data_IF_477384289767
#
_entry.id   IF_477384289767
#
_cell.length_a   1.000
_cell.length_b   1.000
_cell.length_c   1.000
_cell.angle_alpha   90.00
_cell.angle_beta   90.00
_cell.angle_gamma   90.00
#
_symmetry.space_group_name_H-M   'P 1'
#
loop_
_entity.id
_entity.type
_entity.pdbx_description
1 polymer ?
#
# COMPACT_ATOMS: atom_id res chain seq x y z
N UNK A 1 18.74 41.34 34.45
CA UNK A 1 17.74 40.71 34.03
C UNK A 1 16.90 41.85 33.88
N UNK A 2 16.08 42.41 32.92
CA UNK A 2 15.32 42.44 32.19
C UNK A 2 14.12 41.82 32.11
N UNK A 3 12.46 42.19 32.09
CA UNK A 3 11.81 41.16 32.16
C UNK A 3 11.44 40.70 30.73
N UNK A 4 11.51 39.34 30.26
CA UNK A 4 10.59 39.10 28.87
C UNK A 4 9.43 39.29 28.90
N UNK A 5 8.87 40.64 29.00
CA UNK A 5 7.35 40.84 28.59
C UNK A 5 6.18 39.77 28.23
N UNK A 6 4.93 40.33 28.96
CA UNK A 6 3.41 39.02 28.25
C UNK A 6 3.37 39.44 27.00
N UNK A 7 4.37 39.80 26.54
CA UNK A 7 3.84 40.11 24.70
C UNK A 7 4.04 38.80 23.99
N UNK A 8 4.99 37.62 24.44
CA UNK A 8 4.81 36.13 23.83
C UNK A 8 3.79 35.28 24.37
N UNK A 9 3.59 35.50 25.65
CA UNK A 9 2.17 35.12 26.16
C UNK A 9 0.99 35.53 25.73
N UNK A 10 1.08 36.50 25.23
CA UNK A 10 -0.33 37.31 24.61
C UNK A 10 -0.54 36.78 22.50
N UNK A 11 0.64 36.70 22.47
CA UNK A 11 0.73 36.27 20.91
C UNK A 11 0.54 34.47 20.83
N UNK A 12 1.09 33.52 22.03
CA UNK A 12 0.38 32.39 21.90
C UNK A 12 -1.27 32.18 22.11
N UNK A 13 -1.77 32.67 23.18
CA UNK A 13 -3.42 32.89 23.22
C UNK A 13 -3.84 33.45 22.22
N UNK A 14 -3.49 34.29 21.07
CA UNK A 14 -4.25 34.75 20.03
C UNK A 14 -3.76 33.63 19.07
N UNK A 15 -2.83 32.89 18.96
CA UNK A 15 -2.87 31.65 18.62
C UNK A 15 -3.55 30.53 18.58
N UNK A 16 -4.66 30.33 19.87
CA UNK A 16 -5.61 29.95 19.98
C UNK A 16 -6.01 29.38 19.06
N UNK A 17 -6.30 28.36 18.31
CA UNK A 17 -7.04 27.82 16.60
C UNK A 17 -8.66 27.81 17.31
N UNK A 18 -9.43 28.66 16.82
CA UNK A 18 -11.05 28.68 16.61
C UNK A 18 -11.48 27.39 16.92
N UNK A 19 -12.52 27.17 18.03
CA UNK A 19 -13.28 25.84 18.28
C UNK A 19 -15.03 26.14 17.86
N UNK A 20 -14.51 26.79 16.69
CA UNK A 20 -16.31 26.86 16.21
C UNK A 20 -15.79 26.26 14.79
N UNK A 21 -17.17 25.03 14.71
CA UNK A 21 -17.44 24.36 13.45
C UNK A 21 -17.05 25.66 11.83
N UNK A 22 -17.76 26.31 11.96
CA UNK A 22 -17.89 27.38 10.87
C UNK A 22 -16.77 27.98 10.61
N UNK A 23 -15.71 28.30 11.79
CA UNK A 23 -14.50 28.73 11.52
C UNK A 23 -13.16 27.82 10.71
N UNK A 24 -13.75 26.30 11.05
CA UNK A 24 -12.71 25.25 10.76
C UNK A 24 -13.65 25.35 8.89
N UNK A 25 -14.47 25.56 8.56
CA UNK A 25 -15.07 25.27 7.84
C UNK A 25 -14.46 26.42 6.22
N UNK A 26 -14.68 27.69 6.99
CA UNK A 26 -13.98 28.45 6.28
C UNK A 26 -12.55 28.25 5.86
N UNK A 27 -11.87 27.80 7.61
CA UNK A 27 -10.79 27.48 6.93
C UNK A 27 -10.31 26.30 6.08
N UNK A 28 -10.91 25.21 6.05
CA UNK A 28 -10.56 24.21 5.01
C UNK A 28 -11.08 24.90 3.66
N UNK A 29 -11.88 25.24 3.35
CA UNK A 29 -12.24 25.82 2.23
C UNK A 29 -11.26 26.75 1.35
N UNK A 30 -10.71 27.64 2.90
CA UNK A 30 -9.35 28.63 1.99
C UNK A 30 -8.39 27.96 1.82
N UNK A 31 -8.43 26.80 2.84
CA UNK A 31 -7.17 25.28 2.43
C UNK A 31 -7.15 25.06 0.73
N UNK A 32 -8.80 24.85 0.69
CA UNK A 32 -9.03 23.91 -0.52
C UNK A 32 -9.04 25.14 -2.08
N UNK A 33 -9.85 25.82 -2.05
CA UNK A 33 -9.61 26.77 -2.45
C UNK A 33 -8.53 27.40 -3.06
N UNK A 34 -7.19 27.88 -2.08
CA UNK A 34 -5.92 27.82 -2.52
C UNK A 34 -4.70 26.78 -2.40
N UNK A 35 -5.45 25.36 -2.60
CA UNK A 35 -4.87 24.25 -2.56
C UNK A 35 -4.30 23.68 -4.15
N UNK A 36 -4.96 24.24 -4.99
CA UNK A 36 -4.77 24.82 -6.51
C UNK A 36 -3.68 25.50 -6.62
N UNK A 37 -3.20 26.37 -5.88
CA UNK A 37 -2.27 27.38 -5.93
C UNK A 37 -0.59 26.84 -6.63
N UNK A 38 -0.49 25.39 -5.32
CA UNK A 38 1.21 24.95 -6.11
C UNK A 38 1.01 24.29 -6.62
N UNK A 39 -0.07 23.39 -7.15
CA UNK A 39 0.10 22.41 -8.73
C UNK A 39 -0.02 23.31 -9.71
N UNK A 40 -0.80 24.77 -9.35
CA UNK A 40 -0.81 25.60 -10.56
C UNK A 40 0.41 25.97 -10.84
N UNK A 41 1.16 26.47 -10.59
CA UNK A 41 2.48 27.26 -10.35
C UNK A 41 3.47 26.06 -11.03
N UNK A 42 3.73 25.11 -10.64
CA UNK A 42 4.16 23.85 -10.78
C UNK A 42 4.15 23.44 -11.98
N UNK A 43 2.88 23.71 -12.81
CA UNK A 43 2.41 22.95 -13.95
C UNK A 43 2.86 24.71 -14.78
N UNK A 44 2.45 25.92 -14.61
CA UNK A 44 2.96 27.19 -15.42
C UNK A 44 4.27 26.97 -15.17
N UNK A 45 5.18 27.08 -14.63
CA UNK A 45 6.29 26.60 -14.45
C UNK A 45 7.07 25.84 -15.53
N UNK A 46 6.53 24.36 -15.63
CA UNK A 46 7.11 23.17 -16.38
C UNK A 46 6.93 23.86 -18.07
N UNK A 47 5.64 24.37 -18.23
CA UNK A 47 4.91 24.91 -18.98
C UNK A 47 5.63 26.43 -19.70
N UNK A 48 6.14 27.24 -18.96
CA UNK A 48 7.21 28.63 -19.41
C UNK A 48 9.04 27.71 -19.24
N UNK A 49 9.07 26.50 -19.12
CA UNK A 49 10.54 25.84 -19.39
C UNK A 49 11.42 26.02 -18.33
N UNK A 50 10.74 27.10 -16.78
CA UNK A 50 11.62 27.43 -16.08
C UNK A 50 13.09 26.51 -15.33
N UNK A 51 12.38 25.72 -15.31
CA UNK A 51 13.42 24.51 -14.82
C UNK A 51 14.43 24.05 -15.96
N UNK A 52 14.47 24.08 -17.23
CA UNK A 52 15.27 24.05 -18.44
C UNK A 52 15.73 24.91 -18.65
N UNK A 53 15.65 26.23 -18.27
CA UNK A 53 16.71 27.63 -17.94
C UNK A 53 17.08 27.35 -17.35
N UNK A 54 16.55 27.38 -16.61
CA UNK A 54 18.38 26.90 -14.94
C UNK A 54 19.14 26.11 -15.27
N UNK A 55 18.26 24.90 -15.82
CA UNK A 55 19.54 23.73 -15.93
C UNK A 55 20.63 24.08 -16.97
N UNK A 56 20.21 25.04 -18.44
CA UNK A 56 21.03 24.76 -19.11
C UNK A 56 22.07 25.72 -18.87
N UNK A 57 22.03 26.36 -17.85
CA UNK A 57 22.78 27.57 -17.73
C UNK A 57 24.05 27.04 -16.68
N UNK A 58 23.89 25.36 -16.07
CA UNK A 58 24.96 24.73 -16.02
C UNK A 58 24.70 24.42 -14.35
N UNK A 59 25.62 23.85 -14.13
CA UNK A 59 25.74 23.19 -12.35
C UNK A 59 25.70 24.19 -11.36
N UNK A 60 25.24 24.68 -10.77
CA UNK A 60 24.81 25.71 -9.68
C UNK A 60 24.48 27.16 -10.16
N UNK A 61 24.02 26.97 -11.61
CA UNK A 61 23.67 28.46 -11.62
C UNK A 61 22.63 29.03 -10.70
N UNK A 62 22.65 30.67 -10.57
CA UNK A 62 21.58 31.08 -10.01
C UNK A 62 21.38 31.96 -10.81
N UNK A 63 20.19 32.08 -11.23
CA UNK A 63 19.25 33.00 -12.03
C UNK A 63 18.06 34.36 -11.03
N UNK A 64 18.51 35.21 -11.52
CA UNK A 64 16.98 36.34 -10.94
C UNK A 64 15.56 35.88 -11.68
N UNK A 65 14.30 36.39 -11.30
CA UNK A 65 13.28 36.13 -11.84
C UNK A 65 12.86 36.84 -13.51
N UNK A 66 14.06 38.34 -13.29
CA UNK A 66 14.15 38.37 -14.66
C UNK A 66 15.02 37.96 -15.49
N UNK A 67 16.31 37.36 -15.79
CA UNK A 67 17.29 36.67 -16.12
C UNK A 67 16.39 35.43 -16.76
N UNK A 68 15.97 34.77 -16.14
CA UNK A 68 14.63 33.62 -16.59
C UNK A 68 13.58 34.41 -17.43
N UNK A 69 13.18 35.68 -17.28
CA UNK A 69 12.08 36.05 -18.17
C UNK A 69 12.63 36.38 -19.65
N UNK A 70 13.78 36.97 -19.46
CA UNK A 70 14.66 37.27 -20.91
C UNK A 70 14.35 35.98 -21.92
N UNK A 71 15.27 35.14 -21.01
CA UNK A 71 15.27 33.64 -21.56
C UNK A 71 14.07 32.86 -22.16
N UNK A 72 12.75 33.47 -21.20
CA UNK A 72 11.33 33.02 -22.61
C UNK A 72 11.41 33.94 -23.08
N UNK A 73 11.83 35.03 -23.35
CA UNK A 73 11.46 35.89 -24.52
C UNK A 73 10.40 36.90 -24.49
N UNK A 74 9.91 37.04 -23.11
CA UNK A 74 8.14 37.65 -22.76
C UNK A 74 8.62 39.24 -23.13
N UNK A 75 7.85 39.46 -24.15
CA UNK A 75 7.40 41.07 -24.24
C UNK A 75 6.46 41.89 -23.19
N UNK A 76 5.87 41.19 -21.81
CA UNK A 76 5.23 41.67 -20.92
C UNK A 76 6.19 42.81 -19.89
N UNK A 77 6.13 43.75 -19.56
CA UNK A 77 7.00 44.19 -18.69
C UNK A 77 6.99 43.94 -17.29
N UNK A 78 5.68 42.98 -16.81
CA UNK A 78 5.44 42.79 -15.52
C UNK A 78 5.93 41.15 -15.25
N UNK A 79 6.76 40.60 -16.60
CA UNK A 79 6.99 39.14 -16.51
C UNK A 79 8.12 38.47 -15.25
N UNK A 80 9.07 39.46 -15.23
CA UNK A 80 9.90 38.97 -14.20
C UNK A 80 9.32 39.44 -12.35
N UNK A 81 7.98 39.84 -12.26
CA UNK A 81 7.70 40.12 -11.15
C UNK A 81 6.79 39.33 -10.91
N UNK A 82 6.08 38.51 -11.81
CA UNK A 82 5.43 37.31 -11.94
C UNK A 82 5.83 36.56 -11.67
N UNK A 83 7.17 36.17 -12.35
CA UNK A 83 7.78 34.80 -12.17
C UNK A 83 8.84 34.82 -10.54
N UNK A 84 9.37 35.76 -9.92
CA UNK A 84 9.90 35.95 -8.71
C UNK A 84 8.56 35.42 -7.74
N UNK A 85 7.46 36.07 -7.86
CA UNK A 85 6.23 35.82 -7.50
C UNK A 85 6.28 33.72 -7.06
N UNK A 86 5.93 33.57 -8.26
CA UNK A 86 6.02 31.91 -8.40
C UNK A 86 6.96 31.10 -8.01
N UNK A 87 8.27 31.83 -8.54
CA UNK A 87 9.67 30.96 -7.78
C UNK A 87 9.52 30.66 -6.64
N UNK A 88 8.77 32.15 -5.73
CA UNK A 88 9.14 32.09 -4.15
C UNK A 88 7.98 31.01 -3.76
N UNK A 89 6.98 31.06 -4.29
CA UNK A 89 6.40 29.65 -4.02
C UNK A 89 7.14 28.53 -4.00
N UNK A 90 7.78 28.58 -5.19
CA UNK A 90 8.57 26.80 -5.71
C UNK A 90 9.58 26.48 -4.66
N UNK A 91 10.47 27.73 -4.26
CA UNK A 91 11.09 27.64 -3.03
C UNK A 91 10.90 27.15 -2.08
N UNK A 92 9.38 28.14 -1.05
CA UNK A 92 8.96 28.31 -0.32
C UNK A 92 8.57 26.58 0.26
N UNK A 93 8.35 25.64 -1.24
CA UNK A 93 7.96 23.98 -1.52
C UNK A 93 9.45 23.49 -1.21
N UNK A 94 10.53 23.63 -1.74
CA UNK A 94 11.94 22.75 -1.81
C UNK A 94 11.83 22.82 -3.23
N UNK A 95 10.62 22.96 -3.77
CA UNK A 95 10.89 22.69 -5.43
C UNK A 95 12.09 23.57 -6.32
N UNK A 96 12.82 24.70 -5.64
CA UNK A 96 13.71 25.56 -5.81
C UNK A 96 14.78 25.83 -4.47
N UNK A 97 15.71 26.11 -4.85
CA UNK A 97 16.72 26.71 -3.93
C UNK A 97 16.72 28.22 -3.91
N UNK A 98 16.50 29.09 -3.24
CA UNK A 98 16.37 30.43 -3.09
C UNK A 98 17.69 30.94 -2.55
N UNK A 99 18.17 32.11 -2.71
CA UNK A 99 19.47 33.19 -2.39
C UNK A 99 19.19 34.40 -2.25
N UNK A 100 19.65 35.28 -1.69
CA UNK A 100 19.56 36.77 -1.56
C UNK A 100 21.00 37.53 -1.68
N UNK A 101 20.73 38.38 -2.55
CA UNK A 101 22.43 39.34 -2.90
C UNK A 101 21.68 40.64 -2.85
N UNK A 102 22.48 41.84 -2.42
CA UNK A 102 22.30 43.21 -2.88
C UNK A 102 21.94 43.37 -4.18
N UNK A 103 21.25 43.89 -4.49
CA UNK A 103 20.82 44.55 -5.61
C UNK A 103 22.23 45.44 -6.72
N UNK A 104 22.93 44.91 -7.17
CA UNK A 104 24.20 46.01 -8.46
C UNK A 104 24.01 46.89 -8.80
N UNK A 105 22.57 47.23 -8.93
CA UNK A 105 22.38 48.52 -9.82
C UNK A 105 21.72 49.73 -9.56
N UNK A 106 21.10 49.46 -8.03
CA UNK A 106 20.65 50.50 -7.16
C UNK A 106 21.08 50.44 -5.61
N UNK A 107 22.55 51.30 -5.56
CA UNK A 107 22.91 51.53 -4.50
C UNK A 107 21.99 51.99 -2.99
N UNK A 108 21.40 52.79 -3.66
CA UNK A 108 20.68 53.59 -2.89
C UNK A 108 18.95 53.89 -2.23
N UNK A 109 18.79 52.42 -2.35
CA UNK A 109 17.59 52.06 -1.55
C UNK A 109 17.84 50.16 -1.72
N UNK A 110 17.48 49.95 0.13
CA UNK A 110 18.11 48.67 0.42
C UNK A 110 17.39 47.23 -0.56
N UNK A 111 17.09 47.40 -1.90
CA UNK A 111 16.47 46.12 -2.23
C UNK A 111 17.43 44.89 -2.67
N UNK A 112 16.61 43.47 -2.35
CA UNK A 112 17.44 42.47 -2.19
C UNK A 112 17.10 41.83 -3.49
N UNK A 113 17.96 41.57 -4.40
CA UNK A 113 17.95 40.51 -5.55
C UNK A 113 17.49 39.11 -4.98
N UNK A 114 16.41 38.42 -5.51
CA UNK A 114 16.14 36.55 -5.46
C UNK A 114 16.80 36.16 -6.58
N UNK A 115 17.69 34.88 -6.22
CA UNK A 115 18.24 34.15 -7.46
C UNK A 115 18.10 33.02 -7.07
N UNK A 116 17.45 32.00 -7.84
CA UNK A 116 17.09 30.99 -7.95
C UNK A 116 18.16 29.86 -8.50
N UNK A 117 17.82 28.53 -7.88
CA UNK A 117 18.49 27.40 -8.53
C UNK A 117 17.78 25.80 -8.10
N UNK A 118 17.64 25.18 -8.90
CA UNK A 118 17.30 23.95 -9.07
C UNK A 118 17.89 23.33 -7.51
N UNK A 119 16.75 22.58 -6.94
CA UNK A 119 16.92 22.00 -6.03
C UNK A 119 17.02 20.77 -6.11
N UNK A 120 17.41 19.66 -5.52
CA UNK A 120 17.09 18.30 -5.84
C UNK A 120 16.47 17.82 -6.44
N UNK A 121 15.00 18.30 -5.98
CA UNK A 121 13.83 17.93 -6.32
C UNK A 121 13.20 18.32 -7.70
N UNK A 122 13.99 19.39 -8.40
CA UNK A 122 13.65 20.32 -9.63
C UNK A 122 14.32 19.23 -10.78
N UNK A 123 15.19 18.38 -10.79
CA UNK A 123 15.62 17.58 -11.51
C UNK A 123 14.64 16.60 -12.31
N UNK A 124 13.28 16.30 -11.59
CA UNK A 124 12.06 15.73 -11.86
C UNK A 124 11.35 16.41 -13.02
N UNK A 125 11.39 17.71 -13.28
CA UNK A 125 10.82 18.72 -13.88
C UNK A 125 11.57 19.03 -14.80
N UNK A 126 12.95 18.87 -14.85
CA UNK A 126 13.68 18.98 -16.59
C UNK A 126 13.88 18.49 -17.59
N UNK A 127 13.41 18.59 -18.46
CA UNK A 127 13.12 17.89 -19.86
C UNK A 127 14.39 17.08 -20.06
N UNK A 128 14.95 15.95 -20.75
CA UNK A 128 15.77 15.44 -21.21
C UNK A 128 15.81 16.13 -22.62
N UNK A 129 16.57 15.35 -23.43
CA UNK A 129 17.22 15.81 -24.87
C UNK A 129 15.71 15.61 -25.92
N UNK A 130 15.38 14.88 -25.52
CA UNK A 130 14.29 14.66 -26.16
C UNK A 130 12.55 15.56 -25.41
N UNK A 131 13.14 16.64 -25.19
CA UNK A 131 12.06 17.14 -24.14
C UNK A 131 11.33 16.36 -22.90
N UNK A 132 11.48 15.19 -22.80
CA UNK A 132 10.35 14.67 -22.32
C UNK A 132 10.54 14.48 -20.62
N UNK A 133 9.57 15.01 -19.58
CA UNK A 133 9.71 15.02 -17.97
C UNK A 133 8.25 14.64 -17.53
N UNK A 134 8.19 14.40 -16.39
CA UNK A 134 7.14 14.38 -15.39
C UNK A 134 5.54 14.73 -15.66
N UNK A 135 6.12 15.97 -15.97
CA UNK A 135 5.18 17.25 -16.06
C UNK A 135 3.76 16.70 -16.86
N UNK A 136 3.88 16.60 -18.32
CA UNK A 136 2.54 16.49 -19.28
C UNK A 136 1.47 15.51 -18.89
N UNK A 137 2.09 14.54 -17.93
CA UNK A 137 1.24 13.58 -17.81
C UNK A 137 -0.10 13.94 -16.92
N UNK A 138 0.04 15.24 -16.43
CA UNK A 138 -1.46 16.09 -15.58
C UNK A 138 -2.33 16.54 -16.33
N UNK A 139 -2.53 16.71 -17.72
CA UNK A 139 -2.85 17.23 -18.65
C UNK A 139 -4.22 16.65 -19.17
N UNK A 140 -4.10 15.10 -19.11
CA UNK A 140 -4.66 14.54 -19.65
C UNK A 140 -6.21 14.07 -19.19
N UNK A 141 -6.06 14.01 -17.86
CA UNK A 141 -7.04 13.53 -16.96
C UNK A 141 -8.21 13.81 -16.97
N UNK A 142 -8.67 15.02 -18.18
CA UNK A 142 -10.11 15.46 -18.54
C UNK A 142 -10.16 14.23 -19.83
N UNK A 143 -9.06 14.45 -20.64
CA UNK A 143 -9.20 13.92 -21.44
C UNK A 143 -9.76 12.18 -21.60
N UNK A 144 -9.28 11.64 -20.24
CA UNK A 144 -9.39 10.01 -20.08
C UNK A 144 -10.63 9.92 -19.85
N UNK A 145 -11.10 11.16 -18.89
CA UNK A 145 -12.65 10.90 -18.18
C UNK A 145 -13.89 10.73 -19.78
N UNK A 146 -13.51 11.66 -20.50
CA UNK A 146 -14.22 12.18 -21.37
C UNK A 146 -14.43 10.79 -22.80
N UNK A 147 -13.53 10.44 -22.90
CA UNK A 147 -13.37 9.69 -24.32
C UNK A 147 -12.16 8.21 -23.98
N UNK A 148 -12.08 8.37 -22.71
CA UNK A 148 -11.24 6.95 -22.49
C UNK A 148 -9.55 7.33 -22.93
N UNK A 149 -9.53 5.82 -22.19
CA UNK A 149 -7.98 5.70 -22.15
C UNK A 149 -7.42 6.14 -20.75
N UNK A 150 -5.99 5.75 -20.69
CA UNK A 150 -5.29 6.10 -19.49
C UNK A 150 -4.37 7.03 -19.31
N UNK A 151 -4.50 8.51 -18.76
CA UNK A 151 -3.73 9.47 -18.95
C UNK A 151 -1.96 9.62 -19.40
N UNK A 152 -1.65 8.81 -18.28
CA UNK A 152 -0.40 8.56 -19.02
C UNK A 152 -0.10 7.92 -20.07
N UNK A 153 -0.87 6.95 -20.92
CA UNK A 153 -0.78 6.33 -22.20
C UNK A 153 -1.14 7.58 -23.70
N UNK A 154 -2.47 8.27 -22.92
CA UNK A 154 -2.58 9.51 -23.55
C UNK A 154 -1.46 10.40 -23.84
N UNK A 155 -0.95 10.56 -23.14
CA UNK A 155 0.44 11.61 -23.03
C UNK A 155 1.50 10.98 -23.51
N UNK A 156 1.99 9.86 -23.54
CA UNK A 156 2.90 8.96 -23.98
C UNK A 156 2.80 8.19 -25.10
N UNK A 157 1.57 7.80 -25.76
CA UNK A 157 1.39 7.08 -26.67
C UNK A 157 1.52 5.48 -25.94
N UNK A 158 2.18 5.68 -24.94
CA UNK A 158 2.77 3.76 -24.92
C UNK A 158 2.17 3.85 -22.89
N UNK A 159 2.10 2.41 -22.80
CA UNK A 159 2.16 1.95 -21.36
C UNK A 159 3.45 2.67 -19.87
N UNK A 160 2.93 2.59 -18.83
CA UNK A 160 4.35 3.05 -18.47
C UNK A 160 5.52 2.58 -17.76
N UNK A 161 5.36 0.94 -17.77
CA UNK A 161 6.52 0.03 -17.84
C UNK A 161 7.54 -0.10 -19.49
N UNK A 162 6.55 0.05 -20.19
CA UNK A 162 6.93 0.02 -21.81
C UNK A 162 7.66 1.17 -21.96
N UNK A 163 7.41 2.50 -21.70
CA UNK A 163 8.23 3.59 -21.74
C UNK A 163 9.15 3.55 -20.76
N UNK A 164 9.33 3.01 -19.26
CA UNK A 164 10.46 3.03 -18.71
C UNK A 164 11.73 1.66 -19.33
N UNK A 165 11.06 0.71 -20.37
CA UNK A 165 11.78 0.52 -21.17
C UNK A 165 12.93 1.43 -21.82
N UNK A 166 12.38 2.16 -22.75
CA UNK A 166 12.83 3.47 -23.35
C UNK A 166 13.49 4.41 -23.03
N UNK A 167 13.81 4.88 -22.05
CA UNK A 167 13.57 5.76 -20.96
C UNK A 167 14.94 5.77 -20.07
N UNK A 168 16.03 5.64 -19.85
CA UNK A 168 17.04 4.86 -19.11
C UNK A 168 16.85 5.81 -17.62
N UNK A 169 16.38 7.67 -18.50
CA UNK A 169 16.25 8.21 -16.96
C UNK A 169 15.51 8.11 -16.21
N UNK A 170 14.03 7.90 -16.63
CA UNK A 170 13.07 7.66 -16.35
C UNK A 170 12.96 6.55 -15.78
N UNK A 171 13.55 5.55 -15.97
CA UNK A 171 14.19 4.03 -15.30
C UNK A 171 14.18 4.42 -14.00
N UNK A 172 15.67 5.28 -14.31
CA UNK A 172 16.68 5.22 -13.28
C UNK A 172 15.81 5.99 -12.02
N UNK A 173 15.23 7.20 -12.24
CA UNK A 173 14.06 7.95 -11.67
C UNK A 173 13.07 7.45 -10.60
N UNK A 174 12.46 6.29 -11.41
CA UNK A 174 11.31 5.58 -10.80
C UNK A 174 12.02 4.33 -10.18
N UNK A 175 12.86 3.91 -10.59
CA UNK A 175 13.54 2.95 -9.51
C UNK A 175 14.54 3.78 -8.48
N UNK A 176 14.60 4.65 -8.21
CA UNK A 176 15.38 5.26 -7.22
C UNK A 176 14.27 5.56 -5.85
N UNK A 177 13.12 6.40 -7.27
CA UNK A 177 12.08 6.40 -5.81
C UNK A 177 11.05 5.53 -5.34
N UNK A 178 10.88 4.31 -6.37
CA UNK A 178 10.83 2.89 -5.64
C UNK A 178 11.37 2.48 -4.30
N UNK A 179 12.80 2.21 -4.44
CA UNK A 179 13.65 1.64 -3.73
C UNK A 179 14.07 2.85 -2.16
N UNK A 180 13.93 3.93 -2.53
CA UNK A 180 13.85 4.72 -1.30
C UNK A 180 12.48 4.23 -0.45
N UNK A 181 11.52 5.11 -1.02
CA UNK A 181 10.16 4.65 -0.49
C UNK A 181 10.04 2.45 0.34
N UNK A 182 10.31 2.38 -0.64
CA UNK A 182 10.07 0.81 0.24
C UNK A 182 11.24 0.37 0.91
N UNK A 183 12.87 1.18 1.19
CA UNK A 183 13.43 1.08 2.47
C UNK A 183 13.19 1.83 3.25
N UNK A 184 12.21 2.66 3.73
CA UNK A 184 11.85 3.22 4.76
C UNK A 184 10.46 2.80 5.39
N UNK A 185 9.90 2.21 4.30
CA UNK A 185 8.26 1.33 4.91
C UNK A 185 9.20 0.11 5.12
N UNK A 186 9.77 -0.73 4.59
CA UNK A 186 10.64 -2.12 5.26
C UNK A 186 10.84 -2.19 6.66
N UNK A 187 11.90 -0.99 6.40
CA UNK A 187 12.77 -0.90 7.75
C UNK A 187 11.24 -1.49 9.15
N UNK A 188 10.43 -0.78 9.00
CA UNK A 188 9.27 -0.93 10.11
C UNK A 188 8.42 -1.57 10.06
N UNK A 189 8.17 -2.52 8.81
CA UNK A 189 7.37 -3.41 8.70
C UNK A 189 7.72 -4.56 9.19
N UNK A 190 9.82 -4.52 9.11
CA UNK A 190 10.34 -5.30 9.54
C UNK A 190 10.33 -5.80 11.27
N UNK A 191 10.08 -4.45 11.63
CA UNK A 191 9.93 -3.99 12.94
C UNK A 191 9.10 -4.64 14.29
N UNK A 192 7.64 -4.84 13.42
CA UNK A 192 6.24 -5.22 13.93
C UNK A 192 5.75 -6.62 13.54
N UNK A 193 6.10 -7.11 11.48
CA UNK A 193 5.68 -8.34 11.49
C UNK A 193 6.84 -9.31 11.67
N UNK A 194 6.13 -10.08 12.26
CA UNK A 194 7.08 -11.29 12.35
C UNK A 194 7.10 -13.02 11.58
N UNK A 195 6.24 -12.52 10.42
CA UNK A 195 6.07 -13.69 9.46
C UNK A 195 7.27 -14.38 8.16
N UNK A 196 8.03 -13.78 8.47
CA UNK A 196 9.20 -13.90 8.58
C UNK A 196 10.03 -15.19 8.52
N UNK A 197 9.38 -15.53 10.19
CA UNK A 197 10.66 -15.51 11.34
C UNK A 197 11.30 -17.70 10.85
N UNK A 198 10.04 -18.21 9.78
CA UNK A 198 9.85 -19.95 9.68
C UNK A 198 9.96 -19.96 8.14
N UNK A 199 10.50 -18.87 7.53
CA UNK A 199 10.76 -19.17 5.94
C UNK A 199 11.77 -19.22 5.47
N UNK A 200 11.83 -20.46 4.54
CA UNK A 200 13.47 -20.79 4.71
C UNK A 200 13.81 -19.91 2.88
N UNK A 201 12.55 -19.74 2.40
CA UNK A 201 13.02 -19.81 1.03
C UNK A 201 11.41 -18.62 0.29
N UNK A 202 12.07 -17.28 -0.06
CA UNK A 202 11.54 -16.18 -0.19
C UNK A 202 11.36 -15.85 -1.19
N UNK A 203 10.42 -15.27 -2.23
CA UNK A 203 10.80 -14.84 -3.87
C UNK A 203 9.78 -14.00 -3.78
N UNK A 204 10.55 -12.44 -4.04
CA UNK A 204 9.85 -11.03 -3.65
C UNK A 204 9.82 -10.99 -5.67
N UNK A 205 8.38 -11.38 -5.81
CA UNK A 205 7.77 -11.02 -7.24
C UNK A 205 7.12 -9.63 -7.26
N UNK A 206 8.00 -9.32 -8.68
CA UNK A 206 8.19 -7.32 -8.83
C UNK A 206 9.09 -6.64 -7.54
N UNK A 207 10.12 -7.04 -7.28
CA UNK A 207 11.13 -6.81 -6.06
C UNK A 207 11.81 -5.46 -6.79
N UNK A 208 11.62 -5.14 -8.06
CA UNK A 208 12.60 -4.34 -8.86
C UNK A 208 14.42 -4.49 -8.29
N UNK A 209 14.54 -3.50 -8.18
CA UNK A 209 16.21 -3.93 -7.84
C UNK A 209 16.71 -4.41 -6.68
N UNK A 210 16.06 -4.94 -6.11
CA UNK A 210 15.63 -6.31 -5.10
C UNK A 210 15.82 -5.47 -3.61
N UNK A 211 15.92 -4.06 -3.57
CA UNK A 211 16.05 -3.58 -2.02
C UNK A 211 15.20 -4.26 -1.16
N UNK A 212 14.11 -4.35 -1.49
CA UNK A 212 13.35 -4.88 -0.13
C UNK A 212 13.65 -6.04 0.53
N UNK A 213 13.54 -7.28 -0.82
CA UNK A 213 14.00 -8.44 -0.45
C UNK A 213 16.06 -8.99 0.60
N UNK A 214 16.49 -7.70 0.06
CA UNK A 214 17.73 -7.45 0.30
C UNK A 214 17.80 -7.43 1.89
N UNK A 215 16.83 -5.87 2.41
CA UNK A 215 16.57 -6.11 3.86
C UNK A 215 15.81 -7.16 4.85
N UNK A 216 15.04 -7.82 4.23
CA UNK A 216 14.77 -8.83 4.69
C UNK A 216 15.56 -10.06 4.74
N UNK A 217 16.64 -10.79 3.92
CA UNK A 217 17.11 -11.25 4.03
C UNK A 217 18.13 -11.03 5.40
N UNK A 218 18.89 -9.36 4.69
CA UNK A 218 19.71 -8.86 5.93
C UNK A 218 19.15 -8.77 7.83
N UNK A 219 18.06 -8.93 7.89
CA UNK A 219 17.55 -9.18 9.28
C UNK A 219 17.35 -10.72 9.14
N UNK A 220 16.49 -11.34 8.31
CA UNK A 220 17.02 -12.96 8.73
C UNK A 220 17.82 -13.72 8.06
N UNK A 221 18.55 -13.55 8.29
CA UNK A 221 19.96 -14.11 7.36
C UNK A 221 19.91 -15.95 6.88
N UNK A 222 18.60 -16.84 7.67
CA UNK A 222 18.58 -18.04 7.01
C UNK A 222 17.76 -18.03 5.84
N UNK A 223 17.12 -17.04 5.66
CA UNK A 223 16.16 -16.86 4.50
C UNK A 223 17.21 -17.01 3.23
N UNK A 224 17.01 -17.82 2.32
CA UNK A 224 17.54 -17.89 0.78
C UNK A 224 16.10 -16.75 -0.24
N UNK A 225 17.10 -15.70 -0.31
CA UNK A 225 16.12 -14.66 -1.05
C UNK A 225 16.46 -14.62 -2.83
N UNK A 226 14.97 -14.44 -3.77
CA UNK A 226 14.93 -14.41 -4.53
C UNK A 226 14.41 -13.15 -5.05
N UNK A 227 14.62 -12.50 -5.57
CA UNK A 227 15.16 -11.33 -6.36
C UNK A 227 13.82 -11.58 -8.04
N UNK A 228 12.82 -11.54 -8.03
CA UNK A 228 11.96 -11.34 -9.81
C UNK A 228 11.30 -10.05 -9.93
N UNK A 229 12.04 -9.96 -11.22
CA UNK A 229 11.55 -9.04 -11.76
C UNK A 229 11.64 -9.26 -13.56
N UNK A 230 11.17 -8.13 -14.59
CA UNK A 230 11.75 -8.29 -15.61
C UNK A 230 12.93 -8.15 -15.96
N UNK A 231 13.22 -8.86 -17.00
CA UNK A 231 14.66 -8.93 -17.27
C UNK A 231 15.75 -7.64 -17.44
N UNK A 232 15.06 -6.75 -17.72
CA UNK A 232 15.60 -5.79 -18.30
C UNK A 232 16.03 -4.29 -16.58
N UNK A 233 14.84 -5.03 -15.61
CA UNK A 233 14.80 -4.57 -14.27
C UNK A 233 15.99 -5.14 -13.78
N UNK A 234 16.16 -6.48 -13.98
CA UNK A 234 17.15 -7.28 -13.13
C UNK A 234 18.59 -7.14 -13.63
N UNK A 235 18.87 -7.13 -14.93
CA UNK A 235 20.47 -6.21 -15.27
C UNK A 235 20.39 -4.95 -14.78
N UNK A 236 19.68 -4.32 -13.88
CA UNK A 236 19.76 -3.17 -13.35
C UNK A 236 20.37 -3.43 -12.08
N UNK A 237 19.42 -4.60 -11.56
CA UNK A 237 19.76 -4.73 -9.76
C UNK A 237 21.09 -5.75 -9.78
N UNK A 238 21.47 -6.74 -10.68
CA UNK A 238 23.03 -7.53 -10.67
C UNK A 238 23.79 -6.64 -10.44
N UNK A 239 23.95 -5.03 -10.16
CA UNK A 239 25.21 -4.20 -10.20
C UNK A 239 24.86 -3.75 -8.75
N UNK A 240 23.99 -3.87 -7.52
CA UNK A 240 23.25 -3.50 -6.70
C UNK A 240 24.08 -4.84 -4.89
N UNK A 241 23.94 -5.87 -5.56
CA UNK A 241 24.35 -6.97 -4.31
C UNK A 241 24.32 -8.10 -5.11
N UNK A 242 25.11 -8.73 -4.89
CA UNK A 242 25.43 -10.70 -5.02
C UNK A 242 24.59 -11.21 -4.45
N UNK A 243 24.16 -10.49 -3.00
CA UNK A 243 24.40 -11.72 -1.82
C UNK A 243 22.76 -12.63 -1.93
N UNK A 244 21.68 -11.93 -2.97
CA UNK A 244 20.44 -12.27 -3.07
C UNK A 244 20.53 -12.93 -4.85
N UNK A 245 19.46 -14.08 -4.75
CA UNK A 245 19.40 -14.13 -6.59
C UNK A 245 18.33 -13.76 -6.95
N UNK A 246 18.98 -13.26 -8.36
CA UNK A 246 18.43 -12.16 -9.61
C UNK A 246 17.75 -12.93 -10.12
N UNK A 247 16.61 -13.27 -10.67
CA UNK A 247 15.96 -13.94 -11.52
C UNK A 247 15.32 -12.82 -12.67
N UNK A 248 15.39 -13.08 -13.97
CA UNK A 248 14.48 -12.35 -14.81
C UNK A 248 13.17 -13.46 -15.31
N UNK A 249 11.95 -12.61 -15.16
CA UNK A 249 11.20 -13.26 -16.41
C UNK A 249 9.64 -12.96 -15.95
N UNK A 250 8.63 -12.89 -16.17
CA UNK A 250 7.15 -12.31 -16.22
C UNK A 250 6.22 -13.11 -15.53
N UNK A 251 5.67 -12.85 -14.39
CA UNK A 251 5.01 -12.85 -13.50
C UNK A 251 3.84 -13.68 -13.73
N UNK A 252 3.23 -13.50 -14.93
CA UNK A 252 2.23 -13.52 -15.72
C UNK A 252 1.97 -15.03 -16.38
N UNK A 253 3.22 -15.33 -16.28
CA UNK A 253 3.73 -16.82 -17.07
C UNK A 253 4.31 -17.66 -15.88
N UNK A 254 4.92 -17.50 -15.38
CA UNK A 254 5.88 -17.84 -13.92
C UNK A 254 6.30 -17.13 -12.87
N UNK A 255 6.34 -17.96 -11.67
CA UNK A 255 7.59 -17.18 -10.96
C UNK A 255 8.61 -18.53 -10.45
N UNK A 256 9.33 -18.00 -9.71
CA UNK A 256 10.22 -18.70 -9.13
C UNK A 256 9.38 -19.84 -8.04
N UNK A 257 10.10 -21.14 -7.34
CA UNK A 257 9.27 -21.89 -6.50
C UNK A 257 10.10 -21.31 -4.72
N UNK A 258 9.35 -21.12 -3.96
CA UNK A 258 9.71 -20.97 -2.48
C UNK A 258 8.73 -21.04 -1.78
N UNK A 259 8.93 -21.05 0.05
CA UNK A 259 8.21 -21.47 0.83
C UNK A 259 6.76 -20.30 1.34
N UNK A 260 7.98 -19.16 0.64
CA UNK A 260 6.87 -18.03 0.74
C UNK A 260 7.11 -16.99 -0.24
N UNK A 261 5.70 -16.22 -1.02
CA UNK A 261 6.15 -15.40 -1.85
C UNK A 261 5.52 -13.95 -1.04
N UNK A 262 6.15 -12.97 -1.00
CA UNK A 262 6.46 -11.73 -1.32
C UNK A 262 5.89 -10.88 -2.64
N UNK A 263 4.90 -9.84 -2.15
CA UNK A 263 4.69 -8.87 -3.16
C UNK A 263 4.27 -7.50 -2.47
N UNK A 264 4.60 -6.80 -3.22
CA UNK A 264 4.75 -4.93 -2.22
C UNK A 264 4.35 -4.24 -3.29
N UNK A 265 3.14 -3.46 -3.48
CA UNK A 265 2.68 -2.70 -4.69
C UNK A 265 2.89 -3.47 -6.18
N UNK A 266 2.26 -4.45 -6.14
CA UNK A 266 2.00 -5.47 -7.26
C UNK A 266 1.03 -5.40 -7.41
N UNK A 267 -0.38 -5.73 -6.51
CA UNK A 267 -1.70 -6.10 -6.88
C UNK A 267 -2.34 -4.78 -7.02
N UNK A 268 -1.73 -3.96 -6.19
CA UNK A 268 -2.76 -2.79 -7.00
C UNK A 268 -2.41 -2.26 -8.20
N UNK A 269 -1.28 -2.18 -8.98
CA UNK A 269 -0.94 -1.94 -10.91
C UNK A 269 -1.83 -2.52 -11.39
N UNK A 270 -2.95 -3.60 -10.97
CA UNK A 270 -3.68 -4.62 -12.23
C UNK A 270 -5.01 -4.40 -11.83
N UNK A 271 -5.67 -4.52 -13.18
CA UNK A 271 -7.16 -5.09 -12.82
C UNK A 271 -7.16 -6.40 -12.03
N UNK A 272 -8.69 -6.41 -11.45
CA UNK A 272 -8.81 -7.89 -10.74
C UNK A 272 -8.89 -9.49 -11.44
N UNK A 273 -8.86 -9.62 -12.59
CA UNK A 273 -8.85 -10.57 -14.03
C UNK A 273 -6.70 -11.13 -13.75
N UNK A 274 -6.20 -9.71 -14.22
CA UNK A 274 -5.05 -9.98 -14.01
C UNK A 274 -4.03 -10.17 -12.84
N UNK A 275 -4.89 -9.49 -11.89
CA UNK A 275 -4.41 -10.09 -9.87
C UNK A 275 -5.20 -11.40 -9.66
N UNK A 276 -5.92 -12.03 -10.67
CA UNK A 276 -6.64 -13.41 -9.90
C UNK A 276 -5.65 -14.35 -10.81
N UNK A 277 -4.81 -14.42 -12.18
CA UNK A 277 -4.10 -14.64 -12.61
C UNK A 277 -3.01 -14.60 -12.09
N UNK A 278 -1.86 -13.35 -12.07
CA UNK A 278 -1.06 -13.93 -10.73
C UNK A 278 -1.07 -14.43 -9.48
N UNK A 279 -2.05 -14.20 -8.65
CA UNK A 279 -1.88 -14.72 -7.39
C UNK A 279 -2.40 -16.48 -8.07
N UNK A 280 -3.11 -17.49 -8.68
CA UNK A 280 -2.99 -18.47 -9.18
C UNK A 280 -1.84 -19.31 -9.98
N UNK A 281 -0.89 -18.05 -10.11
CA UNK A 281 0.62 -18.54 -10.60
C UNK A 281 1.88 -18.85 -9.03
N UNK A 282 1.47 -17.57 -8.20
CA UNK A 282 1.77 -17.51 -6.73
C UNK A 282 1.28 -18.76 -6.00
N UNK A 283 0.39 -19.33 -5.87
CA UNK A 283 -0.54 -20.20 -5.38
C UNK A 283 0.41 -21.57 -5.77
N UNK A 284 0.56 -21.89 -7.32
CA UNK A 284 0.96 -23.02 -7.66
C UNK A 284 2.74 -23.22 -7.28
N UNK A 285 3.13 -21.71 -6.92
CA UNK A 285 4.67 -22.03 -6.75
C UNK A 285 5.23 -22.30 -5.33
N UNK A 286 4.28 -22.10 -4.35
CA UNK A 286 4.28 -22.19 -3.03
C UNK A 286 3.64 -23.36 -2.59
N UNK A 287 4.19 -24.05 -1.18
CA UNK A 287 4.00 -25.63 -0.93
C UNK A 287 2.82 -25.47 -0.33
N UNK A 288 2.16 -26.59 0.25
CA UNK A 288 0.39 -26.58 0.95
C UNK A 288 0.60 -26.17 2.24
N UNK A 289 1.82 -25.55 2.75
CA UNK A 289 1.92 -24.94 4.29
C UNK A 289 2.54 -23.83 4.00
N UNK A 290 2.86 -23.25 2.16
CA UNK A 290 3.33 -21.78 1.93
C UNK A 290 2.49 -20.80 2.01
N UNK A 291 2.87 -19.53 1.85
CA UNK A 291 1.91 -18.25 1.79
C UNK A 291 2.24 -17.54 1.24
N UNK A 292 1.18 -16.74 0.33
CA UNK A 292 1.73 -15.11 -0.05
C UNK A 292 1.69 -14.35 0.62
N UNK A 293 2.79 -13.18 1.09
CA UNK A 293 2.54 -12.21 1.96
C UNK A 293 2.33 -10.75 0.71
N UNK A 294 0.83 -10.13 1.28
CA UNK A 294 0.82 -9.12 0.18
C UNK A 294 0.66 -7.95 1.00
N UNK A 295 1.71 -6.49 0.72
CA UNK A 295 1.96 -5.37 0.91
C UNK A 295 1.22 -4.09 0.06
N UNK A 296 -0.04 -3.97 0.49
CA UNK A 296 -1.03 -2.90 -0.17
C UNK A 296 -1.36 -2.11 0.57
N UNK A 297 -2.08 -0.94 -0.33
CA UNK A 297 -2.95 -0.08 0.46
C UNK A 297 -4.33 -0.29 0.41
N UNK A 298 -5.08 -0.22 1.85
CA UNK A 298 -6.70 -0.75 2.15
C UNK A 298 -7.22 0.65 1.88
N UNK A 299 -8.00 1.20 0.91
CA UNK A 299 -9.03 1.54 0.73
C UNK A 299 -10.39 1.82 1.93
N UNK A 300 -10.74 2.50 2.85
CA UNK A 300 -12.18 2.51 3.65
C UNK A 300 -13.13 2.67 2.38
N UNK A 301 -14.23 1.78 2.79
CA UNK A 301 -15.69 2.26 1.83
C UNK A 301 -16.06 3.49 2.25
N UNK A 302 -15.73 3.96 3.27
CA UNK A 302 -16.27 5.16 3.57
C UNK A 302 -15.46 6.29 3.16
N UNK A 303 -15.18 7.49 2.69
CA UNK A 303 -14.71 8.46 2.75
C UNK A 303 -13.97 9.53 3.95
N UNK A 304 -13.68 8.83 4.94
CA UNK A 304 -13.43 9.24 6.11
C UNK A 304 -12.36 10.58 6.04
N UNK A 305 -12.61 11.83 6.91
CA UNK A 305 -11.68 12.69 6.55
C UNK A 305 -10.15 13.02 7.00
N UNK A 306 -9.79 11.44 7.02
CA UNK A 306 -8.31 10.71 8.50
C UNK A 306 -7.06 11.04 7.55
N UNK A 307 -5.44 11.15 7.87
CA UNK A 307 -4.47 11.35 7.14
C UNK A 307 -4.52 9.85 6.16
N UNK A 308 -5.05 8.43 7.19
CA UNK A 308 -4.48 7.32 6.39
C UNK A 308 -5.68 7.40 5.16
N UNK A 309 -6.92 7.65 5.09
CA UNK A 309 -8.09 7.52 3.71
C UNK A 309 -7.42 8.50 2.90
N UNK A 310 -7.21 9.75 3.37
CA UNK A 310 -6.58 10.74 1.77
C UNK A 310 -5.61 9.87 1.26
N UNK A 311 -4.65 9.83 2.01
CA UNK A 311 -3.14 8.85 1.86
C UNK A 311 -4.32 7.93 0.37
N UNK A 312 -4.95 6.67 1.09
CA UNK A 312 -5.41 5.29 0.46
C UNK A 312 -5.86 6.27 -1.14
N UNK A 313 -7.03 7.08 -0.92
CA UNK A 313 -7.65 7.40 -2.10
C UNK A 313 -6.75 8.64 -2.79
N UNK A 314 -5.73 9.08 -2.54
CA UNK A 314 -4.45 10.10 -3.32
C UNK A 314 -4.01 8.69 -4.40
N UNK A 315 -3.52 7.49 -3.58
CA UNK A 315 -3.05 6.51 -4.36
C UNK A 315 -3.36 5.80 -5.43
N UNK A 316 -5.28 5.80 -5.09
CA UNK A 316 -5.94 5.43 -6.26
C UNK A 316 -5.93 5.85 -7.59
N UNK A 317 -6.08 7.30 -7.41
CA UNK A 317 -5.86 8.67 -8.26
C UNK A 317 -4.65 8.15 -8.88
N UNK A 318 -3.60 7.62 -8.23
CA UNK A 318 -2.22 7.93 -9.13
C UNK A 318 -2.20 6.63 -9.90
N UNK A 319 -2.98 5.82 -9.56
CA UNK A 319 -3.13 4.07 -10.00
C UNK A 319 -3.89 4.59 -11.16
N UNK A 320 -4.71 5.36 -11.31
CA UNK A 320 -6.22 5.51 -12.53
C UNK A 320 -5.70 6.41 -13.66
N UNK A 321 -4.54 7.02 -13.20
CA UNK A 321 -4.07 7.88 -13.90
C UNK A 321 -2.59 7.41 -14.80
N UNK A 322 -1.65 6.65 -14.19
CA UNK A 322 -0.81 5.82 -14.86
C UNK A 322 -0.86 4.52 -14.93
N UNK A 323 -1.59 3.52 -14.51
CA UNK A 323 -2.00 2.12 -14.57
C UNK A 323 -3.49 1.98 -15.04
N UNK A 324 -3.02 0.89 -16.41
CA UNK A 324 -4.27 0.29 -16.81
C UNK A 324 -5.01 -0.55 -16.11
N UNK A 325 -6.42 -0.12 -15.68
CA UNK A 325 -6.97 -1.27 -14.66
C UNK A 325 -6.11 -0.89 -13.09
N UNK A 326 -5.24 -0.21 -12.92
CA UNK A 326 -4.87 -0.18 -11.75
C UNK A 326 -5.93 0.35 -10.79
N UNK A 327 -5.75 -0.28 -9.12
CA UNK A 327 -6.62 0.54 -8.56
C UNK A 327 -6.58 0.03 -7.37
N UNK A 328 -6.66 0.77 -6.19
CA UNK A 328 -6.52 0.20 -4.50
C UNK A 328 -8.30 -0.04 -4.33
N UNK A 329 -7.60 -1.15 -3.19
CA UNK A 329 -8.91 -2.01 -3.31
C UNK A 329 -9.51 -2.08 -1.50
N UNK A 330 -10.69 -2.14 -1.08
CA UNK A 330 -11.21 -2.49 0.29
C UNK A 330 -10.68 -3.76 0.42
N UNK A 331 -11.11 -3.80 1.72
CA UNK A 331 -10.80 -5.32 2.11
C UNK A 331 -11.57 -6.20 2.44
N UNK A 332 -12.96 -6.53 1.40
CA UNK A 332 -13.76 -7.22 0.79
C UNK A 332 -13.05 -7.81 -0.74
N UNK A 333 -12.56 -6.51 -1.24
CA UNK A 333 -12.09 -7.17 -3.13
C UNK A 333 -11.06 -7.91 -2.75
N UNK A 334 -9.77 -7.89 -1.59
CA UNK A 334 -8.46 -8.17 -1.34
C UNK A 334 -8.98 -9.88 -0.73
N UNK A 335 -10.55 -10.57 0.15
CA UNK A 335 -10.72 -11.34 0.25
C UNK A 335 -11.45 -12.26 -1.18
N UNK A 336 -11.94 -11.33 -1.71
CA UNK A 336 -12.25 -11.87 -3.01
C UNK A 336 -11.47 -12.43 -3.58
N UNK A 337 -10.48 -11.62 -4.04
CA UNK A 337 -8.79 -12.13 -4.42
C UNK A 337 -8.82 -13.48 -4.24
N UNK A 338 -8.48 -13.42 -3.07
CA UNK A 338 -8.08 -14.66 -2.33
C UNK A 338 -8.60 -16.09 -2.78
N UNK A 339 -10.01 -15.84 -2.49
CA UNK A 339 -11.19 -16.76 -2.62
C UNK A 339 -11.47 -17.32 -4.13
N UNK A 340 -11.14 -16.82 -4.99
CA UNK A 340 -11.11 -16.18 -6.53
C UNK A 340 -9.91 -16.82 -6.84
N UNK A 341 -8.45 -17.05 -6.33
CA UNK A 341 -7.62 -17.34 -6.98
C UNK A 341 -7.26 -18.73 -6.39
N UNK A 342 -7.83 -19.02 -5.21
CA UNK A 342 -8.02 -20.36 -4.69
C UNK A 342 -7.17 -20.47 -3.68
N UNK A 343 -6.61 -19.80 -3.20
CA UNK A 343 -6.26 -19.61 -1.32
C UNK A 343 -7.60 -19.79 -0.51
N UNK A 344 -7.06 -20.81 0.71
CA UNK A 344 -8.31 -21.30 1.57
C UNK A 344 -8.68 -19.73 2.52
N UNK A 345 -7.71 -18.69 2.48
CA UNK A 345 -7.73 -17.59 3.56
C UNK A 345 -7.07 -16.81 3.50
N UNK A 346 -7.35 -15.31 3.96
CA UNK A 346 -6.35 -14.33 4.16
C UNK A 346 -6.58 -14.12 5.91
N UNK A 347 -4.99 -13.47 5.96
CA UNK A 347 -5.20 -12.70 7.30
C UNK A 347 -4.33 -11.33 7.00
N UNK A 348 -5.09 -10.62 7.61
CA UNK A 348 -4.77 -9.10 7.71
C UNK A 348 -3.78 -8.92 8.72
N UNK A 349 -2.52 -8.44 9.26
CA UNK A 349 -1.17 -8.96 9.85
C UNK A 349 -1.29 -7.28 10.85
N UNK A 350 -1.09 -6.63 10.46
CA UNK A 350 -0.52 -5.26 10.82
C UNK A 350 -0.85 -4.14 9.82
N UNK A 351 -1.24 -2.87 10.13
CA UNK A 351 -0.73 -1.46 9.00
C UNK A 351 0.23 -1.13 9.85
N UNK A 352 1.21 -0.69 8.88
CA UNK A 352 2.47 0.01 8.67
C UNK A 352 2.27 1.73 7.74
N UNK A 353 2.69 2.50 8.13
CA UNK A 353 2.04 3.65 7.40
C UNK A 353 1.21 3.53 6.12
N UNK A 354 0.17 3.61 6.51
CA UNK A 354 -0.97 3.20 5.72
C UNK A 354 -0.95 1.88 4.78
N UNK A 355 0.54 1.29 4.86
CA UNK A 355 0.02 -0.41 4.17
C UNK A 355 0.21 -1.66 4.67
N UNK A 356 -0.96 -2.38 4.88
CA UNK A 356 -1.27 -3.28 5.33
C UNK A 356 -0.53 -4.37 4.73
N UNK A 357 0.05 -5.37 5.92
CA UNK A 357 0.89 -6.66 5.39
C UNK A 357 -0.23 -7.57 5.63
N UNK A 358 -0.83 -8.29 4.79
CA UNK A 358 -1.79 -9.33 4.42
C UNK A 358 -0.87 -10.94 4.05
N UNK A 359 -1.72 -11.68 4.57
CA UNK A 359 -1.31 -13.13 4.50
C UNK A 359 -2.43 -13.91 3.19
N UNK A 360 -2.14 -14.18 2.71
CA UNK A 360 -2.92 -15.46 1.82
C UNK A 360 -2.42 -16.56 1.81
N UNK A 361 -3.44 -17.89 2.80
CA UNK A 361 -3.29 -19.16 3.19
C UNK A 361 -3.16 -20.03 1.88
N UNK A 362 -2.68 -21.42 1.13
CA UNK A 362 -2.61 -22.11 0.79
C UNK A 362 -3.55 -23.61 1.55
N UNK A 363 -3.50 -23.78 2.77
CA UNK A 363 -4.50 -24.24 3.51
C UNK A 363 -4.46 -23.51 4.99
N UNK A 364 -5.85 -22.94 5.51
CA UNK A 364 -5.96 -22.43 6.58
C UNK A 364 -5.85 -23.09 7.35
N UNK A 365 -4.76 -23.26 8.47
CA UNK A 365 -4.99 -23.81 9.35
C UNK A 365 -5.40 -22.85 10.66
N UNK A 366 -6.73 -23.17 10.83
CA UNK A 366 -7.01 -22.69 12.02
C UNK A 366 -6.40 -22.76 13.61
N UNK A 367 -4.91 -22.03 13.17
CA UNK A 367 -4.49 -22.15 14.46
C UNK A 367 -4.94 -21.80 15.60
N UNK A 368 -5.88 -22.05 16.46
CA UNK A 368 -6.06 -21.46 17.59
C UNK A 368 -4.82 -21.54 18.72
N UNK A 369 -4.71 -20.17 19.17
CA UNK A 369 -3.70 -19.90 20.18
C UNK A 369 -3.95 -20.82 21.39
N UNK A 370 -2.89 -22.25 21.01
CA UNK A 370 -2.87 -23.17 22.19
C UNK A 370 -2.71 -24.55 21.45
N UNK A 371 -1.41 -25.15 21.46
CA UNK A 371 -1.04 -27.08 21.01
C UNK A 371 -2.14 -27.41 19.61
N UNK A 372 -0.94 -27.95 19.07
CA UNK A 372 -0.95 -29.39 18.34
C UNK A 372 -1.90 -29.46 17.04
N UNK A 373 -0.90 -29.27 15.89
CA UNK A 373 -1.40 -30.01 14.76
C UNK A 373 -2.74 -30.55 14.84
N UNK A 374 -3.61 -30.29 14.04
CA UNK A 374 -4.85 -30.74 13.80
C UNK A 374 -5.35 -32.12 12.97
N UNK A 375 -4.06 -31.96 12.12
CA UNK A 375 -3.62 -32.90 10.41
C UNK A 375 -3.22 -34.28 11.49
N UNK A 376 -2.19 -34.19 12.45
CA UNK A 376 -1.96 -35.75 12.71
C UNK A 376 -2.88 -36.18 13.95
N UNK A 377 -3.78 -35.80 14.29
CA UNK A 377 -5.01 -36.26 14.97
C UNK A 377 -6.27 -36.72 14.32
N UNK A 378 -6.41 -36.50 12.89
CA UNK A 378 -7.14 -36.95 12.17
C UNK A 378 -6.80 -38.09 11.46
N UNK A 379 -5.76 -38.78 11.39
CA UNK A 379 -4.98 -39.82 10.83
C UNK A 379 -4.40 -41.03 11.73
N UNK A 380 -4.73 -40.64 13.03
CA UNK A 380 -4.23 -41.18 13.98
C UNK A 380 -5.89 -41.60 14.84
N UNK A 381 -6.72 -41.14 14.64
CA UNK A 381 -8.11 -41.47 15.18
C UNK A 381 -8.81 -42.39 14.49
N UNK A 382 -8.02 -43.11 12.77
CA UNK A 382 -8.77 -43.23 11.57
C UNK A 382 -7.77 -45.05 11.66
N UNK A 383 -7.08 -44.90 12.63
CA UNK A 383 -6.37 -46.55 12.27
C UNK A 383 -6.19 -46.93 13.96
N UNK A 384 -7.41 -47.62 13.70
CA UNK A 384 -7.10 -49.31 14.94
C UNK A 384 -6.98 -48.93 16.59
N UNK A 385 -7.92 -49.23 16.95
CA UNK A 385 -8.10 -50.43 18.83
C UNK A 385 -8.28 -48.92 19.82
N UNK A 386 -9.30 -48.16 19.92
CA UNK A 386 -9.60 -47.77 20.90
C UNK A 386 -11.37 -47.48 20.73
N UNK A 387 -11.74 -48.83 21.02
CA UNK A 387 -13.07 -48.89 20.97
C UNK A 387 -13.90 -49.56 22.32
N UNK A 388 -12.67 -49.90 23.02
CA UNK A 388 -13.09 -50.61 24.32
C UNK A 388 -11.98 -49.52 25.17
N UNK A 389 -12.59 -49.26 26.55
CA UNK A 389 -12.49 -49.02 27.83
C UNK A 389 -12.57 -47.13 27.51
N UNK A 390 -13.88 -46.83 27.64
CA UNK A 390 -13.70 -45.32 28.76
C UNK A 390 -14.96 -45.78 29.55
N UNK A 391 -14.30 -45.77 30.62
CA UNK A 391 -14.94 -45.90 31.99
C UNK A 391 -15.99 -45.00 32.09
N UNK A 392 -16.82 -45.31 32.93
CA UNK A 392 -18.83 -44.38 33.32
C UNK A 392 -18.31 -43.33 34.05
N UNK A 393 -17.33 -43.02 34.79
CA UNK A 393 -17.43 -42.00 35.67
C UNK A 393 -16.77 -40.42 35.27
N UNK A 394 -16.65 -39.71 34.38
CA UNK A 394 -16.34 -38.86 33.83
C UNK A 394 -17.98 -38.75 32.88
N UNK A 395 -18.91 -39.19 32.83
CA UNK A 395 -20.20 -38.96 32.06
C UNK A 395 -21.37 -38.45 32.30
N UNK A 396 -20.62 -37.34 33.65
CA UNK A 396 -21.76 -36.58 34.64
C UNK A 396 -22.14 -35.35 34.03
N UNK A 397 -22.91 -35.21 33.22
CA UNK A 397 -24.39 -34.24 32.76
C UNK A 397 -25.02 -34.10 31.38
N UNK A 398 -25.52 -35.36 30.74
CA UNK A 398 -26.48 -34.99 29.88
C UNK A 398 -27.70 -34.96 30.15
N UNK A 399 -29.10 -33.91 29.80
CA UNK A 399 -30.05 -34.29 30.35
C UNK A 399 -30.43 -35.67 29.61
N UNK A 400 -31.15 -36.15 30.75
CA UNK A 400 -31.56 -37.84 30.15
C UNK A 400 -32.32 -38.15 29.19
N UNK A 401 -32.68 -36.94 28.56
CA UNK A 401 -33.76 -37.33 27.18
C UNK A 401 -33.17 -37.23 25.78
N UNK A 402 -31.87 -36.76 25.30
CA UNK A 402 -31.46 -36.82 24.05
C UNK A 402 -31.51 -37.90 23.49
N UNK A 403 -31.32 -39.31 24.26
CA UNK A 403 -30.72 -40.80 23.36
C UNK A 403 -32.28 -41.33 22.65
N UNK A 404 -33.46 -41.10 22.69
CA UNK A 404 -34.57 -41.58 22.19
C UNK A 404 -35.35 -40.95 20.80
N UNK A 405 -33.89 -40.48 19.81
CA UNK A 405 -35.11 -39.79 19.08
C UNK A 405 -33.43 -40.05 17.59
N UNK A 406 -32.49 -40.60 17.98
CA UNK A 406 -31.84 -40.87 16.62
C UNK A 406 -31.81 -42.32 15.99
N UNK A 407 -32.03 -42.39 14.86
CA UNK A 407 -31.55 -43.73 14.76
C UNK A 407 -30.39 -44.51 14.11
N UNK A 408 -30.26 -45.53 14.21
CA UNK A 408 -28.84 -46.52 14.41
C UNK A 408 -27.97 -46.35 13.23
N UNK A 409 -28.30 -45.60 12.53
CA UNK A 409 -27.84 -45.69 11.40
C UNK A 409 -26.97 -44.15 10.58
N UNK A 410 -27.34 -43.34 11.86
CA UNK A 410 -26.63 -41.79 12.24
C UNK A 410 -25.43 -41.30 12.92
N UNK A 411 -24.28 -41.12 12.55
CA UNK A 411 -22.82 -40.57 12.76
C UNK A 411 -23.52 -39.43 13.47
N UNK A 412 -23.63 -39.42 14.95
CA UNK A 412 -23.68 -37.60 15.27
C UNK A 412 -22.25 -37.72 15.99
N UNK A 413 -21.77 -36.10 15.64
CA UNK A 413 -20.29 -35.53 16.24
C UNK A 413 -20.96 -34.11 17.04
N UNK A 414 -21.15 -34.58 18.10
CA UNK A 414 -21.04 -33.71 19.85
C UNK A 414 -20.08 -32.40 19.60
N UNK A 415 -20.21 -31.33 19.25
CA UNK A 415 -19.06 -30.17 19.22
C UNK A 415 -19.84 -29.37 20.63
N UNK A 416 -18.37 -29.47 21.54
CA UNK A 416 -19.20 -29.10 23.33
C UNK A 416 -18.73 -27.15 22.65
N UNK A 417 -19.68 -26.68 22.22
CA UNK A 417 -19.49 -24.95 21.95
C UNK A 417 -19.84 -24.15 23.80
N UNK A 418 -18.99 -24.36 24.93
CA UNK A 418 -18.41 -23.68 25.87
C UNK A 418 -17.78 -22.81 26.28
N UNK A 419 -16.57 -22.87 24.95
CA UNK A 419 -15.52 -21.69 25.59
C UNK A 419 -15.86 -20.75 25.21
N UNK A 420 -16.43 -20.55 23.81
CA UNK A 420 -16.32 -19.40 22.74
C UNK A 420 -17.06 -18.43 23.14
N UNK A 421 -18.78 -18.74 23.78
CA UNK A 421 -19.64 -17.83 23.93
C UNK A 421 -19.93 -17.34 25.17
N UNK A 422 -19.66 -17.54 26.40
CA UNK A 422 -19.11 -17.46 27.58
C UNK A 422 -17.79 -16.35 28.07
N UNK A 423 -16.85 -16.20 26.97
CA UNK A 423 -16.28 -15.02 26.88
C UNK A 423 -16.83 -13.93 26.10
N UNK A 424 -17.65 -14.25 24.88
CA UNK A 424 -18.25 -12.73 24.09
C UNK A 424 -18.99 -12.38 24.89
N UNK A 425 -19.84 -13.41 25.88
CA UNK A 425 -21.22 -12.59 26.87
C UNK A 425 -20.98 -11.84 28.06
N UNK A 426 -19.44 -12.00 28.60
CA UNK A 426 -18.54 -11.18 29.28
C UNK A 426 -17.92 -9.96 29.39
N UNK A 427 -17.97 -9.29 27.24
CA UNK A 427 -17.25 -8.57 27.35
C UNK A 427 -18.04 -7.20 26.40
N UNK A 428 -18.99 -7.38 25.27
CA UNK A 428 -19.57 -6.71 25.02
C UNK A 428 -20.77 -6.71 24.50
N UNK A 429 -21.76 -5.86 24.97
CA UNK A 429 -23.27 -5.40 24.47
C UNK A 429 -24.67 -6.37 24.51
N UNK A 430 -25.77 -6.02 24.58
CA UNK A 430 -27.20 -6.44 25.30
C UNK A 430 -27.61 -7.33 24.39
N UNK A 431 -28.55 -8.04 24.96
CA UNK A 431 -28.92 -9.89 24.87
C UNK A 431 -29.83 -9.80 23.17
N UNK A 432 -29.93 -8.63 22.24
CA UNK A 432 -30.61 -8.61 21.22
C UNK A 432 -29.53 -8.85 19.77
N UNK A 433 -28.35 -9.55 19.94
CA UNK A 433 -27.79 -9.38 19.05
C UNK A 433 -27.42 -11.03 19.11
N UNK A 434 -27.30 -12.00 19.71
CA UNK A 434 -27.45 -13.70 19.75
C UNK A 434 -27.94 -14.41 18.86
N UNK A 435 -28.95 -14.11 18.31
CA UNK A 435 -29.60 -14.64 17.35
C UNK A 435 -29.21 -14.61 15.78
N UNK A 436 -28.52 -13.62 15.66
CA UNK A 436 -27.63 -12.99 14.22
C UNK A 436 -25.70 -14.18 13.85
N UNK A 437 -25.71 -14.23 15.07
CA UNK A 437 -23.84 -14.81 15.55
C UNK A 437 -24.74 -16.38 15.18
N UNK A 438 -26.16 -17.10 15.36
CA UNK A 438 -26.51 -18.08 15.25
C UNK A 438 -26.97 -18.70 14.05
N UNK A 439 -26.93 -17.43 13.02
CA UNK A 439 -26.76 -18.07 11.94
C UNK A 439 -25.76 -18.24 11.01
N UNK A 440 -24.62 -17.10 11.39
CA UNK A 440 -24.00 -16.97 10.66
C UNK A 440 -22.95 -18.08 11.17
N UNK A 441 -22.78 -18.77 12.07
CA UNK A 441 -22.09 -19.95 12.46
C UNK A 441 -22.58 -21.40 12.02
N UNK A 442 -24.22 -21.50 11.64
CA UNK A 442 -24.52 -22.39 11.21
C UNK A 442 -24.13 -22.44 9.47
N UNK A 443 -23.45 -21.67 8.92
CA UNK A 443 -24.06 -21.06 7.54
C UNK A 443 -22.16 -21.72 7.27
N UNK A 444 -21.47 -21.17 7.73
CA UNK A 444 -20.04 -22.18 7.67
C UNK A 444 -19.67 -23.01 8.27
N UNK A 445 -20.51 -23.90 8.95
CA UNK A 445 -19.93 -25.28 9.08
C UNK A 445 -21.30 -25.89 7.87
N UNK A 446 -22.19 -25.61 7.63
CA UNK A 446 -22.98 -26.17 6.41
C UNK A 446 -22.10 -26.38 4.97
N UNK A 447 -21.73 -25.14 4.64
CA UNK A 447 -20.44 -25.18 3.92
C UNK A 447 -19.52 -25.94 3.89
N UNK A 448 -18.94 -26.00 5.44
CA UNK A 448 -18.42 -27.48 5.18
C UNK A 448 -18.34 -28.83 5.34
N UNK A 449 -19.80 -28.94 5.66
CA UNK A 449 -20.67 -30.12 5.56
C UNK A 449 -20.67 -30.96 3.64
N UNK A 450 -20.61 -29.52 3.02
CA UNK A 450 -21.44 -30.39 1.86
C UNK A 450 -20.21 -31.02 0.90
N UNK A 451 -18.76 -30.22 1.37
CA UNK A 451 -17.35 -30.96 0.66
C UNK A 451 -17.57 -32.40 1.10
N UNK A 452 -17.77 -32.99 2.24
CA UNK A 452 -17.46 -33.96 3.29
C UNK A 452 -19.34 -35.12 2.82
N UNK A 453 -19.67 -35.53 2.30
CA UNK A 453 -20.70 -36.29 1.86
C UNK A 453 -21.52 -36.57 3.09
N UNK A 454 -21.84 -35.84 4.16
CA UNK A 454 -23.20 -35.75 4.96
C UNK A 454 -24.43 -35.18 4.28
N UNK A 455 -25.29 -36.46 4.60
CA UNK A 455 -26.80 -36.11 4.68
C UNK A 455 -27.50 -35.11 5.54
N UNK A 456 -27.17 -35.02 6.97
CA UNK A 456 -27.95 -34.39 7.59
C UNK A 456 -26.67 -33.44 8.76
N UNK A 457 -26.82 -32.41 9.19
CA UNK A 457 -26.49 -32.04 10.05
C UNK A 457 -27.35 -31.39 11.42
N UNK A 458 -27.39 -31.75 12.48
CA UNK A 458 -28.40 -31.28 13.44
C UNK A 458 -27.33 -30.35 14.82
N UNK A 459 -27.74 -29.33 15.13
CA UNK A 459 -27.25 -28.26 16.14
C UNK A 459 -28.19 -28.76 17.30
N UNK A 460 -27.58 -28.84 18.36
CA UNK A 460 -27.94 -29.35 19.93
C UNK A 460 -27.56 -28.29 20.50
N UNK A 461 -28.03 -27.27 21.18
CA UNK A 461 -28.16 -26.18 21.92
C UNK A 461 -27.97 -26.62 23.21
N UNK A 462 -27.22 -27.07 24.28
CA UNK A 462 -27.08 -27.25 25.34
C UNK A 462 -27.33 -25.85 25.74
N UNK A 463 -27.67 -24.88 26.70
CA UNK A 463 -27.59 -24.03 27.63
C UNK A 463 -27.79 -24.85 28.97
N UNK A 464 -26.41 -24.47 29.66
CA UNK A 464 -26.54 -24.97 30.91
C UNK A 464 -26.58 -23.80 31.94
#
# INVERSE_FOLDING_TARGET
MAPASESNAKLLEILKLPQDEEEVDVFLFSQMAWSIVVPMVVRTTIELGVFDIIAKEGKGAKLSAKDIADHIGSNNPEAASMLDRLLRLLASHSLLSCSVVKDPVESSNNLHQRLYSLSPVSKYFVGDADGVSLGPSLNELKGAILEGGIPFNRAHGMHVFEYAKIDGRFNEVFNKAMHNSSTLLMKRILDVYKGFDHINKLVDVGGGVGATIKLITSKHPHILGINFDLPHVIECASAYDDAVEHVGGDMFESVPNGDAIFMKRILHDWGDDECLKILKICLKAIPNDGKVIVVETIVPIVPEPTSFAKNAFRNDVIMMTQMPGGIERTKQDYMDLANGSGFSGIRFVCCVSSFWVMEFYKIYFMIGRGGASLKENSQKFLSSSILNDWDDEHCLKLPKNCHKAIPNDWKVIVVHITCFLVYLSQQLLPRTHLDLMNEYSKISFMDLAKGSGFTAIRFVCCVS
#
